data_IF_805211881249
#
_entry.id   IF_805211881249
#
_cell.length_a   1.000
_cell.length_b   1.000
_cell.length_c   1.000
_cell.angle_alpha   90.00
_cell.angle_beta   90.00
_cell.angle_gamma   90.00
#
_symmetry.space_group_name_H-M   'P 1'
#
loop_
_entity.id
_entity.type
_entity.pdbx_description
1 polymer ?
#
# COMPACT_ATOMS: atom_id res chain seq x y z
N UNK A 1 -2.87 -11.94 32.19
CA UNK A 1 -3.83 -10.87 31.81
C UNK A 1 -3.63 -9.52 31.81
N UNK A 2 -3.36 -8.68 30.51
CA UNK A 2 -2.89 -7.42 30.95
C UNK A 2 -3.48 -6.34 31.80
N UNK A 3 -2.72 -5.88 33.12
CA UNK A 3 -3.06 -5.00 34.29
C UNK A 3 -3.49 -3.06 33.92
N UNK A 4 -3.52 -2.85 32.81
CA UNK A 4 -3.61 -1.54 32.26
C UNK A 4 -4.74 -0.78 33.09
N UNK A 5 -6.02 -1.59 33.10
CA UNK A 5 -7.13 -0.99 33.21
C UNK A 5 -7.22 -0.65 35.24
N UNK A 6 -6.74 -1.56 35.69
CA UNK A 6 -6.25 -1.74 37.17
C UNK A 6 -5.88 -0.60 37.36
N UNK A 7 -4.81 -0.70 36.94
CA UNK A 7 -3.08 0.43 37.20
C UNK A 7 -3.96 2.12 36.28
N UNK A 8 -4.77 2.34 35.90
CA UNK A 8 -5.12 3.38 35.31
C UNK A 8 -6.23 4.08 36.66
N UNK A 9 -6.92 2.83 36.83
CA UNK A 9 -8.55 2.90 37.65
C UNK A 9 -7.33 3.29 39.23
N UNK A 10 -6.69 2.81 39.23
CA UNK A 10 -5.66 3.30 41.02
C UNK A 10 -5.25 4.46 41.10
N UNK A 11 -4.44 5.09 40.18
CA UNK A 11 -4.11 6.52 39.71
C UNK A 11 -5.33 6.94 39.64
N UNK A 12 -6.49 6.79 39.46
CA UNK A 12 -7.66 7.88 39.56
C UNK A 12 -7.75 8.59 37.62
N UNK A 13 -6.86 7.96 36.85
CA UNK A 13 -6.88 8.46 35.81
C UNK A 13 -8.25 7.80 34.28
N UNK A 14 -8.48 8.71 33.28
CA UNK A 14 -9.26 8.67 32.45
C UNK A 14 -8.44 8.10 31.31
N UNK A 15 -9.06 7.15 30.38
CA UNK A 15 -8.31 6.84 28.98
C UNK A 15 -7.66 7.83 28.05
N UNK A 16 -8.63 8.89 28.08
CA UNK A 16 -8.10 10.45 27.79
C UNK A 16 -6.79 10.69 28.21
N UNK A 17 -6.25 10.92 29.60
CA UNK A 17 -5.04 11.43 30.20
C UNK A 17 -4.42 10.56 30.15
N UNK A 18 -4.34 9.07 29.36
CA UNK A 18 -3.43 8.38 29.01
C UNK A 18 -2.97 8.58 27.35
N UNK A 19 -4.07 8.93 26.59
CA UNK A 19 -3.81 9.43 25.48
C UNK A 19 -3.36 10.76 25.44
N UNK A 20 -3.48 12.08 26.07
CA UNK A 20 -2.69 12.99 26.19
C UNK A 20 -1.33 12.94 27.07
N UNK A 21 -1.18 11.54 27.87
CA UNK A 21 0.55 11.73 28.30
C UNK A 21 1.05 10.88 27.41
N UNK A 22 0.83 10.17 26.63
CA UNK A 22 1.42 9.44 25.38
C UNK A 22 2.30 10.41 24.62
N UNK A 23 1.15 11.19 24.01
CA UNK A 23 1.48 12.63 23.55
C UNK A 23 2.73 13.22 23.51
N UNK A 24 2.71 13.60 24.83
CA UNK A 24 3.96 14.23 25.25
C UNK A 24 5.28 13.75 24.55
N UNK A 25 5.21 12.43 24.56
CA UNK A 25 6.53 11.68 24.10
C UNK A 25 5.96 11.45 22.58
N UNK A 26 5.49 12.12 21.80
CA UNK A 26 5.07 12.03 20.18
C UNK A 26 4.61 10.65 19.96
N UNK A 27 3.95 9.59 21.03
CA UNK A 27 3.17 8.68 20.87
C UNK A 27 1.77 8.97 20.23
N UNK A 28 1.14 9.16 19.27
CA UNK A 28 -0.49 9.77 18.91
C UNK A 28 -1.21 7.89 19.12
N UNK A 29 -2.10 8.07 20.43
CA UNK A 29 -2.85 6.99 20.39
C UNK A 29 -3.99 7.32 21.05
N UNK A 30 -4.77 7.06 20.03
CA UNK A 30 -6.23 7.62 20.43
C UNK A 30 -6.95 6.91 21.52
N UNK A 31 -8.11 6.93 22.28
CA UNK A 31 -8.61 6.05 23.69
C UNK A 31 -9.73 4.82 22.92
N UNK A 32 -10.36 4.98 21.71
CA UNK A 32 -10.50 3.50 21.69
C UNK A 32 -8.99 2.89 21.58
N UNK A 33 -8.23 2.78 21.34
CA UNK A 33 -7.14 1.76 20.82
C UNK A 33 -6.60 1.64 22.42
N UNK A 34 -6.41 2.75 23.35
CA UNK A 34 -6.12 2.06 24.53
C UNK A 34 -7.47 1.39 25.49
N UNK A 35 -8.72 1.55 25.15
CA UNK A 35 -9.59 0.46 25.46
C UNK A 35 -8.99 -0.73 25.09
N UNK A 36 -8.29 -1.36 23.96
CA UNK A 36 -8.24 -2.41 23.48
C UNK A 36 -6.95 -3.21 24.32
N UNK A 37 -6.21 -1.92 24.60
CA UNK A 37 -5.09 -2.58 25.48
C UNK A 37 -5.59 -3.04 26.65
N UNK A 38 -6.50 -2.16 27.65
CA UNK A 38 -6.89 -2.96 28.42
C UNK A 38 -7.98 -3.85 28.76
N UNK A 39 -8.49 -4.38 27.46
CA UNK A 39 -9.09 -5.70 27.08
C UNK A 39 -8.54 -6.62 26.51
N UNK A 40 -7.35 -6.83 26.46
CA UNK A 40 -6.55 -7.73 26.05
C UNK A 40 -6.49 -7.88 24.49
N UNK A 41 -7.72 -7.08 24.08
CA UNK A 41 -7.70 -6.99 21.56
C UNK A 41 -6.96 -6.65 21.33
N UNK A 42 -5.57 -6.36 21.70
CA UNK A 42 -4.25 -5.59 20.89
C UNK A 42 -3.28 -5.76 22.81
N UNK A 43 -1.76 -5.41 22.33
CA UNK A 43 -0.77 -5.17 22.92
C UNK A 43 -0.13 -3.68 22.40
N UNK A 44 0.21 -2.96 23.41
CA UNK A 44 0.92 -1.85 22.82
C UNK A 44 2.33 -1.90 22.00
N UNK A 45 2.54 -0.98 21.35
CA UNK A 45 4.07 -1.22 21.04
C UNK A 45 5.14 -1.45 22.24
N UNK A 46 6.02 -1.87 22.25
CA UNK A 46 7.52 -2.06 23.31
C UNK A 46 7.88 -0.21 23.76
N UNK A 47 7.49 0.27 22.96
CA UNK A 47 7.83 2.17 23.18
C UNK A 47 6.63 2.45 24.10
N UNK A 48 5.35 2.29 23.36
CA UNK A 48 4.51 2.80 24.06
C UNK A 48 3.98 2.08 25.61
N UNK A 49 4.30 0.70 25.65
CA UNK A 49 4.34 0.11 27.09
C UNK A 49 5.35 0.83 28.02
N UNK A 50 6.72 0.59 27.43
CA UNK A 50 7.31 1.36 28.29
C UNK A 50 7.17 3.08 28.89
N UNK A 51 6.40 3.59 28.08
CA UNK A 51 5.49 5.24 28.30
C UNK A 51 4.35 5.05 29.41
N UNK A 52 3.91 3.70 29.08
CA UNK A 52 2.70 3.75 30.08
C UNK A 52 2.92 2.97 31.58
N UNK A 53 4.15 2.19 31.47
CA UNK A 53 4.68 1.82 32.73
C UNK A 53 5.13 2.87 33.37
N UNK A 54 6.00 4.22 32.97
CA UNK A 54 6.32 5.69 33.57
C UNK A 54 5.02 6.14 34.01
N UNK A 55 3.88 6.29 33.22
CA UNK A 55 2.90 7.32 33.58
C UNK A 55 2.09 6.37 34.74
N UNK A 56 2.22 5.16 35.13
CA UNK A 56 1.16 4.24 35.57
C UNK A 56 2.12 3.85 37.02
N UNK A 57 3.33 4.44 37.19
CA UNK A 57 4.43 4.00 38.01
C UNK A 57 4.27 1.98 38.23
N UNK A 58 3.88 1.82 36.89
CA UNK A 58 4.18 -0.07 36.98
C UNK A 58 4.72 -0.34 36.45
N UNK A 59 5.98 -1.51 36.75
CA UNK A 59 7.01 -2.10 35.85
C UNK A 59 6.35 -3.61 35.23
N UNK A 60 5.07 -4.07 35.93
CA UNK A 60 4.42 -4.93 35.64
C UNK A 60 3.39 -5.40 34.85
N UNK A 61 2.95 -4.24 34.03
CA UNK A 61 1.51 -4.00 33.24
C UNK A 61 1.32 -5.18 32.44
N UNK A 62 2.13 -5.87 31.74
CA UNK A 62 1.97 -7.01 31.11
C UNK A 62 2.57 -8.57 31.91
N UNK A 63 2.01 -9.61 31.78
CA UNK A 63 2.23 -10.57 32.36
C UNK A 63 2.91 -11.17 31.62
N UNK A 64 4.52 -12.39 31.57
CA UNK A 64 4.52 -13.35 30.91
C UNK A 64 4.10 -14.39 29.98
N UNK A 65 2.67 -14.72 30.51
CA UNK A 65 1.84 -15.05 29.39
C UNK A 65 1.47 -15.42 28.16
N UNK A 66 1.73 -16.20 27.69
CA UNK A 66 1.76 -16.34 25.76
C UNK A 66 0.27 -15.62 25.79
N UNK A 67 0.07 -14.36 24.88
CA UNK A 67 -1.00 -14.16 24.81
C UNK A 67 -1.52 -14.61 23.52
N UNK A 68 -2.42 -15.39 23.40
CA UNK A 68 -3.61 -15.95 22.55
C UNK A 68 -4.48 -14.80 21.97
N UNK A 69 -4.20 -14.17 21.00
CA UNK A 69 -5.38 -13.25 20.44
C UNK A 69 -6.33 -14.23 19.75
N UNK A 70 -7.29 -14.06 20.48
CA UNK A 70 -8.31 -14.70 19.92
C UNK A 70 -8.77 -13.98 18.06
N UNK A 71 -8.23 -12.62 17.94
CA UNK A 71 -8.57 -11.98 16.83
C UNK A 71 -7.35 -12.26 16.00
N UNK A 72 -7.11 -13.19 15.66
CA UNK A 72 -6.29 -13.17 14.49
C UNK A 72 -6.85 -12.65 13.17
N UNK A 73 -6.86 -11.23 12.49
CA UNK A 73 -6.84 -10.69 11.44
C UNK A 73 -7.06 -11.34 10.83
N UNK A 74 -7.91 -12.50 10.29
CA UNK A 74 -7.75 -12.79 8.67
C UNK A 74 -7.45 -11.82 7.63
N UNK A 75 -6.20 -11.73 7.56
CA UNK A 75 -5.74 -10.71 6.30
C UNK A 75 -6.60 -11.20 5.08
N UNK A 76 -7.56 -10.68 4.90
CA UNK A 76 -8.28 -11.41 3.42
C UNK A 76 -7.10 -11.84 2.62
N UNK A 77 -6.61 -12.86 2.29
CA UNK A 77 -5.95 -12.91 1.30
C UNK A 77 -6.56 -12.07 0.02
N UNK A 78 -5.29 -11.49 -0.60
CA UNK A 78 -6.17 -10.78 -1.62
C UNK A 78 -6.43 -11.53 -2.96
N UNK A 79 -7.57 -11.45 -3.23
CA UNK A 79 -8.88 -12.07 -3.89
C UNK A 79 -7.85 -12.43 -5.57
N UNK A 80 -7.46 -13.35 -5.96
CA UNK A 80 -7.50 -13.42 -7.31
C UNK A 80 -5.91 -13.84 -7.56
N UNK A 81 -5.86 -15.39 -8.69
CA UNK A 81 -4.86 -15.12 -9.54
C UNK A 81 -3.84 -13.92 -9.75
N UNK A 82 -3.16 -13.45 -9.30
CA UNK A 82 -2.27 -12.06 -9.90
C UNK A 82 -1.52 -10.66 -9.18
N UNK A 83 -2.29 -10.88 -8.04
CA UNK A 83 -2.49 -9.89 -6.59
C UNK A 83 -1.21 -9.84 -6.04
N UNK A 84 -0.23 -9.42 -7.07
CA UNK A 84 1.22 -8.76 -6.29
C UNK A 84 0.55 -8.11 -5.08
N UNK A 85 1.21 -8.41 -4.02
CA UNK A 85 1.07 -7.09 -2.84
C UNK A 85 2.05 -5.98 -2.57
N UNK A 86 2.30 -6.15 -3.87
CA UNK A 86 2.73 -4.13 -3.94
C UNK A 86 1.61 -3.49 -4.39
N UNK A 87 0.79 -2.99 -3.60
CA UNK A 87 0.28 -1.26 -3.69
C UNK A 87 1.57 -0.88 -4.15
N UNK A 88 2.16 -0.47 -4.95
CA UNK A 88 2.94 0.54 -5.65
C UNK A 88 1.78 1.53 -5.96
N UNK A 89 2.00 2.35 -4.29
CA UNK A 89 1.42 4.13 -4.28
C UNK A 89 2.20 4.64 -4.78
N UNK A 90 2.99 4.67 -6.31
CA UNK A 90 3.88 5.54 -7.00
C UNK A 90 3.02 6.32 -6.87
N UNK A 91 3.52 8.00 -6.22
CA UNK A 91 2.97 9.08 -6.10
C UNK A 91 2.82 9.87 -7.46
N UNK A 92 1.61 9.68 -8.23
CA UNK A 92 1.77 10.32 -9.34
C UNK A 92 2.26 11.84 -9.79
N UNK A 93 3.40 12.44 -10.57
CA UNK A 93 3.99 13.29 -10.11
C UNK A 93 3.18 14.43 -10.57
N UNK A 94 2.48 15.25 -9.70
CA UNK A 94 1.12 16.15 -10.24
C UNK A 94 1.64 17.19 -11.28
N UNK A 95 2.66 17.85 -11.02
CA UNK A 95 3.11 18.96 -11.92
C UNK A 95 2.88 18.34 -13.42
N UNK A 96 3.38 16.99 -13.72
CA UNK A 96 3.36 16.35 -14.94
C UNK A 96 1.87 15.89 -15.44
N UNK A 97 1.22 15.06 -14.32
CA UNK A 97 -0.21 14.59 -14.65
C UNK A 97 -0.97 15.96 -14.88
N UNK A 98 -0.86 17.01 -14.14
CA UNK A 98 -1.83 18.49 -14.54
C UNK A 98 -1.78 19.93 -15.64
N UNK A 99 -0.02 19.41 -16.38
CA UNK A 99 0.70 20.42 -17.13
C UNK A 99 -0.25 21.02 -17.84
N UNK A 100 -0.97 20.77 -18.65
CA UNK A 100 -2.07 21.19 -19.72
C UNK A 100 -3.49 21.20 -19.47
N UNK A 101 -4.12 20.01 -18.71
CA UNK A 101 -5.12 19.95 -18.20
C UNK A 101 -5.18 18.24 -17.11
N UNK A 102 -6.12 18.53 -15.88
CA UNK A 102 -6.48 17.49 -15.13
C UNK A 102 -6.36 16.11 -15.92
N UNK A 103 -5.77 15.11 -15.19
CA UNK A 103 -5.07 14.19 -15.86
C UNK A 103 -6.01 12.64 -16.60
N UNK A 104 -7.76 13.39 -14.90
CA UNK A 104 -9.01 12.77 -15.89
C UNK A 104 -9.44 12.82 -16.97
N UNK A 105 -9.46 14.35 -17.50
CA UNK A 105 -9.80 15.16 -18.90
C UNK A 105 -8.58 14.34 -19.99
N UNK A 106 -7.36 14.50 -19.55
CA UNK A 106 -6.56 13.92 -20.63
C UNK A 106 -6.96 12.40 -20.91
N UNK A 107 -7.29 11.94 -19.70
CA UNK A 107 -7.88 10.20 -20.20
C UNK A 107 -8.77 10.34 -21.03
N UNK A 108 -10.08 10.83 -20.69
CA UNK A 108 -11.22 10.80 -21.91
C UNK A 108 -10.97 11.58 -23.15
N UNK A 109 -10.29 12.55 -23.24
CA UNK A 109 -9.94 12.89 -24.13
C UNK A 109 -8.89 12.25 -25.54
N UNK A 110 -8.51 11.72 -24.85
CA UNK A 110 -7.52 10.50 -25.58
C UNK A 110 -8.35 8.68 -25.99
N UNK A 111 -9.66 8.86 -25.30
CA UNK A 111 -10.49 7.40 -25.67
C UNK A 111 -10.51 6.40 -24.70
N UNK A 112 -9.83 7.00 -23.64
CA UNK A 112 -9.22 5.84 -22.57
C UNK A 112 -10.63 5.63 -20.71
N UNK A 113 -10.59 4.69 -21.35
CA UNK A 113 -11.35 4.60 -19.85
C UNK A 113 -11.26 4.64 -18.56
N UNK A 114 -10.31 4.88 -18.14
CA UNK A 114 -9.50 4.70 -16.74
C UNK A 114 -8.00 5.03 -16.94
N UNK A 115 -7.45 5.38 -15.61
CA UNK A 115 -6.02 5.86 -15.46
C UNK A 115 -5.62 4.44 -15.29
N UNK A 116 -6.11 3.00 -14.69
CA UNK A 116 -5.72 1.57 -14.84
C UNK A 116 -5.98 0.94 -16.30
N UNK A 117 -6.26 1.62 -17.57
CA UNK A 117 -6.54 1.20 -18.59
C UNK A 117 -5.35 1.99 -19.00
N UNK A 118 -5.22 3.46 -19.18
CA UNK A 118 -3.87 4.20 -19.65
C UNK A 118 -2.69 3.40 -19.12
N UNK A 119 -2.31 3.35 -17.60
CA UNK A 119 -1.33 2.30 -17.12
C UNK A 119 -1.10 0.67 -17.69
N UNK A 120 -2.23 0.17 -17.83
CA UNK A 120 -1.90 -0.96 -18.61
C UNK A 120 -1.26 -1.24 -20.37
N UNK A 121 -1.98 0.33 -20.72
CA UNK A 121 -1.28 0.17 -22.52
C UNK A 121 0.29 1.02 -22.27
N UNK A 122 0.63 1.92 -21.37
CA UNK A 122 1.87 2.51 -21.02
C UNK A 122 2.73 1.07 -21.02
N UNK A 123 2.18 0.04 -20.20
CA UNK A 123 3.15 -1.42 -20.18
C UNK A 123 3.08 -1.90 -21.05
N UNK A 124 2.24 -2.17 -21.49
CA UNK A 124 1.95 -3.02 -22.93
C UNK A 124 3.15 -2.52 -24.12
N UNK A 125 3.00 -0.94 -23.94
CA UNK A 125 4.03 -0.20 -24.51
C UNK A 125 6.03 -0.74 -24.64
N UNK A 126 5.79 -0.46 -23.25
CA UNK A 126 7.24 -0.95 -22.75
C UNK A 126 7.95 -2.20 -22.90
N UNK A 127 6.81 -3.55 -23.05
CA UNK A 127 7.04 -4.32 -23.15
C UNK A 127 7.28 -4.55 -24.55
N UNK A 128 6.69 -4.34 -25.45
CA UNK A 128 7.15 -4.26 -27.09
C UNK A 128 8.48 -3.36 -27.31
N UNK A 129 8.87 -2.79 -26.43
CA UNK A 129 10.07 -1.81 -26.68
C UNK A 129 11.19 -2.47 -25.90
N UNK A 130 11.11 -3.79 -24.81
CA UNK A 130 11.96 -4.00 -24.15
C UNK A 130 11.94 -5.52 -25.61
N UNK A 131 10.98 -6.86 -25.73
CA UNK A 131 11.02 -7.50 -26.66
C UNK A 131 11.48 -7.24 -27.94
N UNK A 132 11.54 -5.84 -28.39
CA UNK A 132 12.64 -5.22 -30.08
C UNK A 132 13.99 -5.15 -29.00
N UNK A 133 14.48 -4.28 -27.80
CA UNK A 133 15.38 -4.21 -27.52
C UNK A 133 16.44 -5.47 -27.26
N UNK A 134 15.86 -6.50 -26.92
CA UNK A 134 16.11 -7.91 -26.40
C UNK A 134 16.60 -8.72 -27.75
N UNK A 135 15.48 -8.37 -28.53
CA UNK A 135 15.51 -9.47 -30.07
C UNK A 135 17.07 -8.58 -30.99
N UNK A 136 16.77 -6.96 -30.62
CA UNK A 136 17.92 -6.56 -31.40
C UNK A 136 19.52 -7.14 -30.68
N UNK A 137 19.87 -7.22 -29.95
CA UNK A 137 20.74 -7.49 -28.70
C UNK A 137 21.00 -9.37 -29.10
N UNK A 138 20.01 -10.11 -28.72
CA UNK A 138 20.33 -10.93 -29.16
C UNK A 138 20.87 -11.51 -31.13
N UNK A 139 19.86 -10.53 -31.70
CA UNK A 139 20.82 -10.94 -33.04
C UNK A 139 22.32 -9.93 -33.50
N UNK A 140 22.27 -9.50 -32.72
CA UNK A 140 23.92 -8.65 -32.48
C UNK A 140 24.53 -10.08 -31.26
N UNK A 141 24.17 -10.87 -30.32
CA UNK A 141 25.02 -11.25 -30.09
C UNK A 141 24.97 -13.62 -30.35
N UNK A 142 23.86 -12.97 -31.33
CA UNK A 142 23.93 -14.96 -31.93
C UNK A 142 22.79 -15.79 -31.58
N UNK A 143 22.19 -15.61 -30.61
CA UNK A 143 21.55 -16.28 -29.09
C UNK A 143 19.91 -16.24 -29.52
N UNK A 144 19.54 -17.46 -29.64
CA UNK A 144 18.06 -17.64 -30.00
C UNK A 144 17.18 -17.55 -28.67
N UNK A 145 16.43 -16.92 -28.73
CA UNK A 145 15.98 -16.83 -27.28
C UNK A 145 14.09 -17.40 -27.74
N UNK A 146 13.79 -18.22 -27.35
CA UNK A 146 12.13 -18.87 -27.64
C UNK A 146 11.13 -17.83 -27.54
N UNK A 147 10.76 -17.74 -28.79
CA UNK A 147 9.25 -16.81 -28.33
C UNK A 147 8.29 -17.54 -27.24
N UNK A 148 8.40 -17.26 -26.29
CA UNK A 148 6.99 -17.23 -25.21
C UNK A 148 5.90 -16.73 -25.62
N UNK A 149 5.03 -18.13 -25.98
CA UNK A 149 3.51 -17.88 -26.62
C UNK A 149 2.82 -17.10 -25.62
N UNK A 150 2.66 -15.57 -25.32
CA UNK A 150 1.76 -15.30 -24.49
C UNK A 150 0.46 -15.59 -25.02
N UNK A 151 -0.51 -16.49 -24.37
CA UNK A 151 -2.22 -16.84 -25.01
C UNK A 151 -2.61 -14.96 -25.77
N UNK A 152 -2.97 -15.32 -26.89
CA UNK A 152 -3.62 -14.31 -27.52
C UNK A 152 -5.14 -13.53 -26.82
N UNK A 153 -5.15 -13.32 -26.20
CA UNK A 153 -6.20 -12.26 -25.01
C UNK A 153 -6.86 -11.46 -26.46
N UNK A 154 -7.80 -11.93 -26.73
CA UNK A 154 -8.80 -10.99 -27.93
C UNK A 154 -9.36 -10.09 -27.61
N UNK A 155 -8.61 -9.01 -27.32
CA UNK A 155 -9.31 -7.66 -26.73
C UNK A 155 -9.38 -7.11 -28.59
N UNK A 156 -10.04 -6.97 -28.77
CA UNK A 156 -10.86 -6.04 -30.42
C UNK A 156 -9.52 -5.20 -30.37
N UNK A 157 -8.84 -5.45 -31.98
CA UNK A 157 -8.22 -3.68 -32.46
C UNK A 157 -9.04 -3.21 -32.53
N UNK A 158 -9.42 -1.83 -32.37
CA UNK A 158 -10.22 -1.12 -32.86
C UNK A 158 -9.66 0.42 -32.28
N UNK A 159 -8.32 0.76 -31.67
CA UNK A 159 -8.26 2.01 -31.67
C UNK A 159 -6.47 2.08 -32.02
N UNK A 160 -6.48 1.56 -33.34
CA UNK A 160 -4.58 2.55 -34.14
C UNK A 160 -5.11 2.87 -35.06
N UNK A 161 -5.64 3.97 -35.69
CA UNK A 161 -6.13 4.42 -36.71
C UNK A 161 -6.30 6.03 -36.81
N UNK A 162 -5.76 6.20 -36.04
CA UNK A 162 -4.87 8.04 -36.48
C UNK A 162 -3.64 8.32 -37.58
N UNK A 163 -3.63 8.39 -38.61
CA UNK A 163 -2.86 8.74 -39.19
C UNK A 163 -1.40 9.87 -38.72
N UNK A 164 -0.35 8.98 -39.04
CA UNK A 164 0.88 10.20 -38.95
C UNK A 164 0.60 11.25 -40.03
N UNK A 165 0.25 11.98 -39.79
CA UNK A 165 0.30 13.20 -41.07
C UNK A 165 2.35 13.22 -40.73
N UNK A 166 2.73 13.35 -41.94
CA UNK A 166 3.92 13.67 -41.94
C UNK A 166 4.28 15.60 -41.61
N UNK A 167 4.96 15.66 -40.61
CA UNK A 167 5.38 17.06 -40.86
C UNK A 167 6.52 17.29 -41.15
N UNK A 168 6.82 17.13 -42.36
CA UNK A 168 8.03 17.86 -42.84
C UNK A 168 8.79 19.36 -41.69
N UNK A 169 9.88 19.45 -41.59
CA UNK A 169 10.63 20.32 -41.04
C UNK A 169 11.75 20.08 -42.00
#
# INVERSE_FOLDING_TARGET
MPKYREARIAKGLKQADISAALRQFGEYVPVPVISRYETGQSLPTPRQHEIMCKVLDSEELLSEQEVEFSFIRRVKPPVGPGTSIYRLTADTPQKLANKYAPLGVKIKACGLKSLSHAAALCLRCLNLRYLRAIKKMAAHDGINIADGKTKKDSVSGTILTHRSEKVNV
#
